data_IF_330696180930
#
_entry.id   IF_330696180930
#
_cell.length_a   1.000
_cell.length_b   1.000
_cell.length_c   1.000
_cell.angle_alpha   90.00
_cell.angle_beta   90.00
_cell.angle_gamma   90.00
#
_symmetry.space_group_name_H-M   'P 1'
#
loop_
_entity.id
_entity.type
_entity.pdbx_description
1 polymer ?
#
# COMPACT_ATOMS: atom_id res chain seq x y z
N UNK A 1 39.21 -48.72 40.26
CA UNK A 1 39.10 -47.88 41.39
C UNK A 1 40.00 -47.34 41.55
N UNK A 2 39.85 -45.94 41.77
CA UNK A 2 40.26 -44.90 42.63
C UNK A 2 39.65 -43.18 41.93
N UNK A 3 39.53 -42.48 43.04
CA UNK A 3 38.43 -41.54 42.70
C UNK A 3 38.73 -40.60 42.85
N UNK A 4 37.98 -39.31 42.67
CA UNK A 4 37.78 -37.86 42.80
C UNK A 4 39.16 -36.98 41.81
N UNK A 5 38.76 -35.44 40.99
CA UNK A 5 38.21 -34.27 42.08
C UNK A 5 37.49 -33.56 41.52
N UNK A 6 36.78 -32.79 41.79
CA UNK A 6 35.73 -31.86 41.44
C UNK A 6 37.02 -31.11 40.83
N UNK A 7 36.93 -29.68 39.75
CA UNK A 7 37.00 -28.41 39.91
C UNK A 7 36.53 -27.54 39.50
N UNK A 8 35.91 -26.74 40.22
CA UNK A 8 34.95 -25.37 40.36
C UNK A 8 35.48 -24.69 39.70
N UNK A 9 35.13 -23.81 38.43
CA UNK A 9 35.73 -22.65 38.29
C UNK A 9 34.53 -21.51 37.37
N UNK A 10 34.30 -20.50 38.30
CA UNK A 10 33.89 -19.41 38.05
C UNK A 10 33.12 -19.55 36.45
N UNK A 11 31.42 -19.05 37.07
CA UNK A 11 30.14 -18.68 35.81
C UNK A 11 30.57 -16.74 35.43
N UNK A 12 31.42 -16.60 34.31
CA UNK A 12 31.29 -15.28 33.80
C UNK A 12 29.80 -14.74 33.00
N UNK A 13 29.10 -14.17 33.74
CA UNK A 13 27.94 -13.52 33.05
C UNK A 13 28.71 -12.48 32.91
N UNK A 14 28.60 -12.47 31.30
CA UNK A 14 28.85 -11.32 30.53
C UNK A 14 27.74 -10.63 30.21
N UNK A 15 27.31 -9.54 31.24
CA UNK A 15 25.99 -8.81 31.08
C UNK A 15 25.84 -7.54 29.88
N UNK A 16 25.94 -7.71 28.76
CA UNK A 16 25.79 -7.03 27.74
C UNK A 16 24.24 -5.68 27.85
N UNK A 17 24.83 -4.90 28.43
CA UNK A 17 23.81 -4.01 28.20
C UNK A 17 23.72 -3.66 26.83
N UNK A 18 22.74 -4.37 26.15
CA UNK A 18 22.48 -3.70 24.93
C UNK A 18 21.36 -1.97 25.26
N UNK A 19 22.18 -0.89 24.76
CA UNK A 19 21.90 0.16 24.71
C UNK A 19 20.60 0.12 23.43
N UNK A 20 19.64 0.02 23.89
CA UNK A 20 18.38 0.40 22.83
C UNK A 20 18.37 1.41 22.92
N UNK A 21 19.18 1.96 21.47
CA UNK A 21 19.18 3.84 20.92
C UNK A 21 17.51 3.88 20.96
N UNK A 22 17.16 4.71 21.60
CA UNK A 22 16.10 5.06 21.38
C UNK A 22 15.84 6.37 20.45
N UNK A 23 15.88 6.02 19.39
CA UNK A 23 16.12 7.30 18.25
C UNK A 23 15.09 7.50 18.43
N UNK A 24 14.71 8.89 18.92
CA UNK A 24 13.46 9.77 19.51
C UNK A 24 13.39 10.25 18.25
N UNK A 25 12.70 10.10 17.48
CA UNK A 25 12.05 10.49 15.95
C UNK A 25 11.80 11.80 16.20
N UNK A 26 12.50 12.74 16.46
CA UNK A 26 11.50 14.70 16.79
C UNK A 26 11.29 14.59 15.15
N UNK A 27 10.07 14.26 13.88
CA UNK A 27 10.30 14.67 13.19
C UNK A 27 9.66 15.71 13.35
N UNK A 28 9.53 16.85 12.13
CA UNK A 28 9.19 18.11 12.04
C UNK A 28 7.55 18.25 12.27
N UNK A 29 6.75 17.01 12.06
CA UNK A 29 5.36 16.95 11.92
C UNK A 29 5.39 15.69 12.81
N UNK A 30 3.84 15.48 13.19
CA UNK A 30 3.14 14.85 13.76
C UNK A 30 2.64 13.70 12.45
N UNK A 31 3.17 12.33 12.96
CA UNK A 31 2.09 11.38 11.76
C UNK A 31 1.55 10.05 13.09
N UNK A 32 0.12 10.45 12.70
CA UNK A 32 -0.88 9.82 12.95
C UNK A 32 -1.58 8.44 11.91
N UNK A 33 -1.68 7.44 12.52
CA UNK A 33 -2.26 6.35 11.87
C UNK A 33 -3.82 7.08 11.15
N UNK A 34 -4.51 6.71 9.64
CA UNK A 34 -5.41 7.06 9.47
C UNK A 34 -6.61 5.96 9.54
N UNK A 35 -5.71 5.12 8.45
CA UNK A 35 -6.30 3.68 8.12
C UNK A 35 -5.69 2.51 7.93
N UNK A 36 -5.80 1.38 7.76
CA UNK A 36 -5.00 0.38 7.16
C UNK A 36 -5.37 -0.35 5.98
N UNK A 37 -4.06 -1.19 5.71
CA UNK A 37 -4.09 -1.37 3.60
C UNK A 37 -3.54 -3.18 3.84
N UNK A 38 -4.00 -3.40 2.81
CA UNK A 38 -2.81 -4.69 2.76
C UNK A 38 -1.58 -4.40 2.16
N UNK A 39 -1.99 -3.87 0.94
CA UNK A 39 -0.81 -3.49 -0.50
C UNK A 39 -1.07 -2.05 -0.78
N UNK A 40 -0.83 -1.55 0.37
CA UNK A 40 -1.20 0.37 -0.67
C UNK A 40 0.28 0.69 -1.31
N UNK A 41 -0.04 1.01 -3.33
CA UNK A 41 1.08 1.79 -3.77
C UNK A 41 0.81 3.11 -4.12
N UNK A 42 -0.28 3.78 -4.35
CA UNK A 42 -0.31 4.79 -4.91
C UNK A 42 -1.57 5.79 -4.11
N UNK A 43 -1.38 7.07 -3.71
CA UNK A 43 -3.26 7.56 -3.38
C UNK A 43 -3.12 9.15 -4.47
N UNK A 44 -4.66 9.36 -4.81
CA UNK A 44 -4.78 10.53 -5.17
C UNK A 44 -6.20 11.36 -4.54
N UNK A 45 -5.95 12.67 -4.54
CA UNK A 45 -7.06 13.33 -3.85
C UNK A 45 -8.25 13.52 -4.82
N UNK A 46 -9.51 12.87 -4.54
CA UNK A 46 -10.52 13.76 -5.01
C UNK A 46 -10.81 15.22 -5.05
N UNK A 47 -11.72 16.19 -5.68
CA UNK A 47 -11.54 17.28 -5.77
C UNK A 47 -12.67 17.58 -4.48
N UNK A 48 -13.38 16.59 -3.80
CA UNK A 48 -14.20 16.23 -2.34
C UNK A 48 -13.21 16.39 -1.25
N UNK A 49 -11.99 16.58 -1.78
CA UNK A 49 -11.58 15.79 0.25
C UNK A 49 -11.08 14.26 -0.06
N UNK A 50 -11.54 13.65 -0.52
CA UNK A 50 -11.69 11.43 -0.04
C UNK A 50 -10.58 11.75 -0.83
N UNK A 51 -10.09 10.63 -0.94
CA UNK A 51 -8.97 10.13 -1.79
C UNK A 51 -8.57 8.51 -2.32
N UNK A 52 -8.54 8.37 -3.22
CA UNK A 52 -8.50 7.07 -4.38
C UNK A 52 -7.24 6.54 -3.59
N UNK A 53 -7.25 5.51 -3.63
CA UNK A 53 -6.00 4.51 -3.08
C UNK A 53 -5.84 3.08 -3.53
N UNK A 54 -4.50 3.20 -4.12
CA UNK A 54 -4.13 1.76 -5.40
C UNK A 54 -3.81 0.89 -4.43
N UNK A 55 -4.25 -0.77 -4.54
CA UNK A 55 -3.55 -1.89 -3.62
C UNK A 55 -3.00 -2.71 -4.93
N UNK A 56 -1.75 -3.45 -4.75
CA UNK A 56 -0.64 -3.41 -5.78
C UNK A 56 -1.65 -4.65 -5.86
N UNK A 57 -2.51 -5.47 -5.45
CA UNK A 57 -3.40 -6.64 -5.77
C UNK A 57 -4.54 -6.54 -6.82
N UNK A 58 -4.82 -5.23 -7.16
CA UNK A 58 -5.32 -5.24 -7.99
C UNK A 58 -6.86 -4.23 -7.30
N UNK A 59 -6.87 -3.66 -6.13
CA UNK A 59 -8.13 -2.74 -5.77
C UNK A 59 -7.76 -1.68 -5.73
N UNK A 60 -8.99 -1.18 -5.69
CA UNK A 60 -9.04 0.41 -5.56
C UNK A 60 -10.18 0.95 -4.63
N UNK A 61 -9.80 2.08 -4.01
CA UNK A 61 -11.05 2.43 -2.99
C UNK A 61 -10.62 3.60 -2.58
N UNK A 62 -12.13 4.10 -2.43
CA UNK A 62 -12.23 5.39 -1.96
C UNK A 62 -12.42 5.73 -0.41
N UNK A 63 -12.19 6.67 0.08
CA UNK A 63 -11.20 6.80 1.54
C UNK A 63 -11.50 8.31 2.21
N UNK A 64 -12.19 8.36 2.59
CA UNK A 64 -12.65 9.51 4.00
C UNK A 64 -10.98 10.22 4.06
N UNK A 65 -11.53 11.31 4.48
CA UNK A 65 -10.12 12.19 5.14
C UNK A 65 -9.92 11.71 6.53
N UNK A 66 -11.35 10.87 7.56
CA UNK A 66 -11.16 10.32 8.72
C UNK A 66 -10.56 8.80 8.09
N UNK A 67 -10.27 8.03 6.91
CA UNK A 67 -10.04 6.84 7.50
C UNK A 67 -11.43 5.90 6.71
N UNK A 68 -12.20 5.93 6.66
CA UNK A 68 -13.59 5.66 6.13
C UNK A 68 -13.03 4.84 4.66
N UNK A 69 -12.72 3.49 4.59
CA UNK A 69 -12.71 3.01 3.11
C UNK A 69 -14.00 2.72 2.54
N UNK A 70 -14.66 2.60 1.46
CA UNK A 70 -15.68 2.22 0.56
C UNK A 70 -15.11 0.89 0.40
N UNK A 71 -16.52 0.19 -0.04
CA UNK A 71 -16.11 -1.54 -0.93
C UNK A 71 -15.12 -1.01 -2.11
N UNK A 72 -14.34 -1.99 -2.57
CA UNK A 72 -13.25 -1.83 -3.41
C UNK A 72 -14.18 -1.42 -4.70
N UNK A 73 -13.68 -0.41 -5.73
CA UNK A 73 -14.42 0.33 -6.75
C UNK A 73 -14.20 -1.31 -7.83
N UNK A 74 -15.03 -1.19 -9.05
CA UNK A 74 -15.13 -2.14 -9.48
C UNK A 74 -15.01 -2.07 -11.09
N UNK A 75 -14.44 -2.62 -11.90
CA UNK A 75 -14.27 -2.43 -13.23
C UNK A 75 -12.76 -2.07 -13.56
N UNK A 76 -12.08 -2.56 -12.84
CA UNK A 76 -10.36 -2.21 -12.49
C UNK A 76 -9.84 -3.29 -13.58
N UNK A 77 -8.80 -3.06 -14.40
CA UNK A 77 -8.23 -4.19 -15.42
C UNK A 77 -7.82 -5.35 -14.51
N UNK A 78 -7.44 -6.36 -15.19
CA UNK A 78 -6.72 -7.80 -14.73
C UNK A 78 -5.28 -6.96 -14.44
N UNK A 79 -4.74 -7.15 -13.27
CA UNK A 79 -3.21 -6.93 -13.39
C UNK A 79 -2.11 -8.20 -13.05
N UNK A 80 -1.03 -7.72 -13.59
CA UNK A 80 -0.13 -9.27 -13.18
C UNK A 80 0.43 -8.88 -12.16
N UNK A 81 0.06 -9.26 -10.62
CA UNK A 81 0.50 -8.93 -9.76
C UNK A 81 1.67 -10.11 -9.42
N UNK A 82 3.23 -9.37 -8.49
CA UNK A 82 3.89 -10.04 -8.32
C UNK A 82 5.52 -9.26 -8.37
N UNK A 83 6.45 -9.55 -7.72
CA UNK A 83 7.43 -8.83 -7.29
C UNK A 83 7.23 -7.27 -7.60
N UNK A 84 7.41 -6.49 -8.36
CA UNK A 84 7.25 -5.22 -8.60
C UNK A 84 5.65 -4.80 -9.38
N UNK A 85 5.32 -6.35 -9.88
CA UNK A 85 3.97 -6.16 -10.91
C UNK A 85 2.48 -5.72 -9.83
N UNK A 86 1.41 -4.96 -10.42
CA UNK A 86 0.48 -4.91 -9.78
C UNK A 86 -0.34 -3.73 -10.27
N UNK A 87 -1.61 -3.27 -9.56
CA UNK A 87 -1.83 -2.23 -9.91
C UNK A 87 -1.09 -1.15 -9.47
N UNK A 88 -0.57 -0.44 -10.12
CA UNK A 88 0.57 1.51 -10.02
C UNK A 88 -0.57 1.72 -10.04
N UNK A 89 -0.13 3.21 -10.14
CA UNK A 89 -0.46 4.93 -10.16
C UNK A 89 -1.79 5.12 -10.33
N UNK A 90 -2.28 6.07 -9.66
CA UNK A 90 -3.68 6.88 -9.98
C UNK A 90 -3.42 8.16 -10.48
N UNK A 91 -3.67 8.72 -11.19
CA UNK A 91 -4.11 10.44 -11.64
C UNK A 91 -5.33 10.77 -11.33
N UNK A 92 -5.93 11.92 -10.80
CA UNK A 92 -7.47 11.95 -11.66
C UNK A 92 -7.02 13.04 -12.12
N UNK A 93 -8.10 13.67 -13.71
CA UNK A 93 -8.30 14.78 -14.41
C UNK A 93 -8.40 15.68 -13.94
N UNK A 94 -7.61 17.02 -14.01
CA UNK A 94 -8.11 17.92 -13.53
C UNK A 94 -9.45 18.90 -13.59
N UNK A 95 -10.19 18.48 -14.55
CA UNK A 95 -11.95 18.82 -14.28
C UNK A 95 -12.60 17.36 -14.08
N UNK A 96 -12.05 16.28 -13.37
CA UNK A 96 -12.96 15.52 -13.04
C UNK A 96 -14.23 15.89 -12.46
N UNK A 97 -14.35 16.63 -11.11
CA UNK A 97 -15.49 17.01 -11.28
C UNK A 97 -16.49 17.47 -12.31
N UNK A 98 -16.54 17.44 -13.09
CA UNK A 98 -16.95 17.24 -14.66
C UNK A 98 -16.88 16.00 -15.62
N UNK A 99 -16.09 15.59 -15.75
CA UNK A 99 -16.05 14.11 -16.74
C UNK A 99 -15.89 12.75 -15.87
N UNK A 100 -15.05 12.76 -14.61
CA UNK A 100 -15.16 11.75 -13.92
C UNK A 100 -13.34 11.34 -14.11
N UNK A 101 -13.17 11.99 -14.92
CA UNK A 101 -11.91 10.98 -15.87
C UNK A 101 -10.46 10.86 -14.43
N UNK A 102 -10.02 9.65 -14.77
CA UNK A 102 -8.86 8.69 -13.86
C UNK A 102 -8.09 7.96 -15.02
N UNK A 103 -6.56 8.05 -14.84
CA UNK A 103 -5.09 7.23 -15.43
C UNK A 103 -4.97 6.04 -14.21
N UNK A 104 -4.92 5.04 -14.87
CA UNK A 104 -4.01 4.12 -13.93
C UNK A 104 -3.36 3.20 -14.76
N UNK A 105 -2.05 3.22 -13.99
CA UNK A 105 -1.13 2.40 -14.57
C UNK A 105 -1.08 0.67 -13.76
N UNK A 106 -0.64 -0.08 -14.14
CA UNK A 106 -0.36 -1.33 -13.95
C UNK A 106 0.41 -2.16 -14.69
N UNK A 107 0.64 -3.56 -13.90
CA UNK A 107 1.87 -4.46 -15.01
C UNK A 107 0.32 -5.48 -15.09
N UNK A 108 1.00 -5.73 -16.80
CA UNK A 108 -0.33 -6.56 -17.59
C UNK A 108 0.52 -7.91 -18.10
N UNK A 109 -0.45 -9.14 -18.49
CA UNK A 109 0.42 -10.13 -18.52
C UNK A 109 0.29 -9.71 -20.58
N UNK A 110 1.65 -9.76 -20.73
CA UNK A 110 1.65 -10.02 -22.19
C UNK A 110 2.12 -11.36 -22.66
N UNK A 111 2.29 -11.42 -24.17
CA UNK A 111 2.73 -12.96 -24.82
C UNK A 111 3.10 -13.84 -23.58
N UNK A 112 3.61 -15.09 -23.69
CA UNK A 112 4.25 -16.17 -23.31
C UNK A 112 4.72 -15.72 -21.89
N UNK A 113 6.04 -15.72 -21.43
CA UNK A 113 6.07 -15.27 -20.07
C UNK A 113 6.69 -13.91 -19.94
N UNK A 114 6.43 -12.88 -20.74
CA UNK A 114 6.29 -11.55 -20.92
C UNK A 114 5.62 -10.73 -19.98
N UNK A 115 5.76 -9.82 -19.25
CA UNK A 115 5.10 -8.40 -18.26
C UNK A 115 5.58 -7.25 -18.87
N UNK A 116 4.48 -6.52 -19.02
CA UNK A 116 4.80 -4.74 -19.03
C UNK A 116 3.70 -3.77 -18.72
N UNK A 117 4.49 -2.59 -18.12
CA UNK A 117 3.89 -1.44 -17.52
C UNK A 117 2.56 -0.93 -18.93
N UNK A 118 1.49 -0.82 -18.36
CA UNK A 118 0.30 -0.15 -19.25
C UNK A 118 -0.11 1.25 -17.97
N UNK A 119 -0.70 1.47 -18.93
CA UNK A 119 -1.77 3.16 -18.84
C UNK A 119 -3.28 2.95 -19.23
N UNK A 120 -4.41 3.08 -18.97
CA UNK A 120 -5.50 3.08 -18.97
C UNK A 120 -6.26 4.63 -18.49
N UNK A 121 -6.97 4.70 -19.54
CA UNK A 121 -8.08 6.02 -18.94
C UNK A 121 -9.48 5.45 -18.81
N UNK A 122 -9.79 6.00 -17.61
CA UNK A 122 -11.41 5.26 -17.29
C UNK A 122 -12.08 5.95 -16.42
N UNK A 123 -13.65 6.43 -17.20
CA UNK A 123 -14.62 6.98 -16.20
C UNK A 123 -14.96 6.38 -14.83
N UNK A 124 -14.54 6.97 -13.38
CA UNK A 124 -14.77 6.89 -12.36
C UNK A 124 -16.16 7.54 -11.99
N UNK A 125 -17.19 6.09 -11.96
CA UNK A 125 -18.75 6.75 -11.56
C UNK A 125 -18.82 6.01 -10.24
N UNK A 126 -19.06 7.40 -9.19
CA UNK A 126 -19.00 7.41 -7.63
C UNK A 126 -20.37 6.95 -7.40
N UNK A 127 -20.62 6.31 -6.11
CA UNK A 127 -21.26 5.44 -5.86
C UNK A 127 -21.73 5.87 -4.12
N UNK A 128 -22.82 5.97 -3.42
CA UNK A 128 -22.89 5.75 -2.07
C UNK A 128 -21.89 4.74 -1.15
N UNK A 129 -21.59 3.87 -2.02
CA UNK A 129 -20.51 2.50 -1.43
C UNK A 129 -19.38 2.15 -1.75
N UNK A 130 -18.63 3.06 -2.95
CA UNK A 130 -17.81 2.82 -3.68
C UNK A 130 -17.78 3.34 -5.13
N UNK A 131 -17.73 2.52 -6.03
CA UNK A 131 -17.69 3.46 -7.28
C UNK A 131 -17.01 2.31 -8.30
N UNK A 132 -17.60 2.40 -9.62
CA UNK A 132 -17.02 1.63 -10.97
C UNK A 132 -16.31 2.82 -12.04
N UNK A 133 -15.09 2.02 -12.39
CA UNK A 133 -14.62 2.40 -13.86
C UNK A 133 -15.64 1.95 -15.14
N UNK A 134 -15.64 2.76 -16.17
CA UNK A 134 -16.33 2.30 -17.46
C UNK A 134 -15.43 3.13 -18.38
N UNK A 135 -15.59 2.64 -19.78
CA UNK A 135 -14.76 2.95 -20.97
C UNK A 135 -15.48 4.94 -20.83
N UNK A 136 -13.95 5.05 -21.19
CA UNK A 136 -13.69 6.79 -21.02
C UNK A 136 -13.92 7.37 -23.07
#
# INVERSE_FOLDING_TARGET
MTSNRLFATALSVLLVLSTAGNAQDSLPFNAAPVTSFDEPWALAFLPDGRMLVTEKKGNLFIVSQNGQKSRPVAGLPDVDYGGQGGLGDIAVHPDFADNGLVYLSYAERGTGKTRGGAVTRAVLNLTERGGYLSDA
#
